data_IF_789087258897
#
_entry.id   IF_789087258897
#
_cell.length_a   1.000
_cell.length_b   1.000
_cell.length_c   1.000
_cell.angle_alpha   90.00
_cell.angle_beta   90.00
_cell.angle_gamma   90.00
#
_symmetry.space_group_name_H-M   'P 1'
#
loop_
_entity.id
_entity.type
_entity.pdbx_description
1 polymer ?
#
# COMPACT_ATOMS: atom_id res chain seq x y z
N UNK A 1 -10.67 20.94 14.07
CA UNK A 1 -10.98 19.47 13.58
C UNK A 1 -10.68 18.31 14.03
N UNK A 2 -11.53 17.59 14.58
CA UNK A 2 -11.10 16.12 15.02
C UNK A 2 -10.79 15.27 13.65
N UNK A 3 -10.03 14.85 12.78
CA UNK A 3 -9.88 14.13 11.88
C UNK A 3 -10.19 12.71 12.68
N UNK A 4 -11.44 12.17 12.50
CA UNK A 4 -11.18 10.43 13.29
C UNK A 4 -10.69 10.09 11.92
N UNK A 5 -9.74 9.47 12.33
CA UNK A 5 -8.81 8.77 10.93
C UNK A 5 -9.55 7.31 10.86
N UNK A 6 -10.83 7.51 10.11
CA UNK A 6 -11.30 5.73 9.82
C UNK A 6 -10.52 5.30 8.85
N UNK A 7 -9.77 4.36 10.00
CA UNK A 7 -8.80 3.09 9.51
C UNK A 7 -10.07 2.25 8.61
N UNK A 8 -9.94 2.26 7.24
CA UNK A 8 -10.61 1.76 5.61
C UNK A 8 -9.75 0.29 5.94
N UNK A 9 -9.46 -0.85 6.60
CA UNK A 9 -9.35 -1.90 6.48
C UNK A 9 -9.23 -2.42 5.14
N UNK A 10 -8.01 -2.93 4.60
CA UNK A 10 -8.26 -3.98 3.50
C UNK A 10 -8.91 -5.41 3.70
N UNK A 11 -9.90 -5.81 2.91
CA UNK A 11 -10.71 -6.37 3.51
C UNK A 11 -10.34 -8.18 3.07
N UNK A 12 -9.66 -7.67 1.79
CA UNK A 12 -9.40 -9.06 0.64
C UNK A 12 -8.07 -9.30 1.86
N UNK A 13 -8.02 -10.47 2.16
CA UNK A 13 -7.34 -11.06 3.69
C UNK A 13 -6.08 -11.80 2.36
N UNK A 14 -6.37 -12.29 0.86
CA UNK A 14 -4.93 -12.38 0.23
C UNK A 14 -4.47 -11.26 -0.10
N UNK A 15 -5.22 -10.09 -0.14
CA UNK A 15 -4.19 -8.87 -0.77
C UNK A 15 -3.64 -8.38 0.21
N UNK A 16 -4.24 -8.39 1.60
CA UNK A 16 -3.48 -7.86 3.24
C UNK A 16 -1.91 -8.85 3.18
N UNK A 17 -2.08 -9.95 2.91
CA UNK A 17 -1.17 -10.65 3.06
C UNK A 17 -0.14 -10.29 1.86
N UNK A 18 -0.41 -9.96 0.37
CA UNK A 18 0.43 -9.93 -0.46
C UNK A 18 1.44 -8.74 -0.32
N UNK A 19 0.34 -7.44 0.69
CA UNK A 19 0.91 -6.04 0.85
C UNK A 19 2.07 -6.11 2.16
N UNK A 20 1.79 -6.80 2.65
CA UNK A 20 2.61 -6.88 3.77
C UNK A 20 3.97 -7.83 3.39
N UNK A 21 3.66 -8.76 2.61
CA UNK A 21 4.95 -9.19 1.64
C UNK A 21 5.82 -8.25 0.90
N UNK A 22 4.95 -7.19 -0.16
CA UNK A 22 5.37 -6.24 -0.80
C UNK A 22 6.02 -5.48 0.15
N UNK A 23 5.45 -5.18 1.30
CA UNK A 23 6.40 -4.06 2.35
C UNK A 23 7.77 -4.67 2.52
N UNK A 24 7.95 -6.40 3.21
CA UNK A 24 8.84 -6.68 3.93
C UNK A 24 10.04 -6.73 2.66
N UNK A 25 9.71 -6.82 1.15
CA UNK A 25 10.65 -6.80 -0.08
C UNK A 25 11.14 -5.83 -0.28
N UNK A 26 10.07 -4.35 -0.01
CA UNK A 26 10.73 -2.88 -0.10
C UNK A 26 11.68 -2.44 0.97
N UNK A 27 11.35 -2.82 2.08
CA UNK A 27 12.18 -2.75 3.06
C UNK A 27 13.76 -3.20 2.94
N UNK A 28 13.52 -4.87 2.39
CA UNK A 28 14.99 -5.24 1.92
C UNK A 28 15.51 -3.97 1.04
N UNK A 29 15.29 -3.88 0.17
CA UNK A 29 14.72 -3.23 -1.16
C UNK A 29 16.05 -1.98 -0.52
N UNK A 30 15.40 -0.97 0.09
CA UNK A 30 15.99 0.11 1.05
C UNK A 30 16.79 -0.18 1.94
N UNK A 31 17.01 -1.53 2.43
CA UNK A 31 18.58 -1.42 3.30
C UNK A 31 19.57 -1.83 2.81
N UNK A 32 19.63 -2.56 1.57
CA UNK A 32 20.71 -2.92 0.71
C UNK A 32 20.80 -1.71 -0.04
N UNK A 33 20.06 -0.34 -0.53
CA UNK A 33 19.88 0.89 -0.98
C UNK A 33 20.89 1.33 0.02
N UNK A 34 20.63 1.59 1.38
CA UNK A 34 21.47 1.86 2.37
C UNK A 34 23.08 1.53 2.64
N UNK A 35 23.13 0.41 2.39
CA UNK A 35 24.00 -0.37 2.51
C UNK A 35 25.09 0.10 1.48
N UNK A 36 24.81 -0.09 0.20
CA UNK A 36 25.63 0.88 -0.66
C UNK A 36 26.48 2.14 -0.56
N UNK A 37 25.73 2.90 0.20
CA UNK A 37 26.04 4.33 0.31
C UNK A 37 26.89 4.26 1.65
N UNK A 38 27.38 3.08 2.39
CA UNK A 38 28.28 2.92 3.42
C UNK A 38 29.53 3.28 2.91
N UNK A 39 30.89 4.24 3.31
CA UNK A 39 32.33 3.94 3.12
C UNK A 39 32.51 2.92 3.27
N UNK A 40 33.99 2.53 2.46
CA UNK A 40 35.16 1.56 3.34
C UNK A 40 34.24 0.28 2.74
N UNK A 41 33.29 -0.32 1.59
CA UNK A 41 32.80 -1.48 1.01
C UNK A 41 33.84 -2.16 0.03
N UNK A 42 34.68 -3.13 0.52
CA UNK A 42 35.00 -3.82 -0.63
C UNK A 42 34.70 -4.05 -1.70
N UNK A 43 35.53 -4.27 -2.57
CA UNK A 43 34.84 -5.05 -3.59
C UNK A 43 33.87 -6.18 -3.87
N UNK A 44 34.14 -7.24 -3.04
CA UNK A 44 33.60 -8.14 -2.35
C UNK A 44 32.23 -7.87 -2.04
N UNK A 45 32.25 -6.91 -0.87
CA UNK A 45 30.89 -6.72 0.19
C UNK A 45 30.04 -6.01 -0.74
N UNK A 46 30.47 -5.31 -1.81
CA UNK A 46 29.91 -4.49 -2.68
C UNK A 46 29.04 -5.11 -3.76
N UNK A 47 29.79 -6.49 -4.31
CA UNK A 47 29.13 -7.61 -5.12
C UNK A 47 28.17 -8.23 -4.52
N UNK A 48 28.15 -8.89 -3.24
CA UNK A 48 27.37 -9.10 -2.66
C UNK A 48 25.59 -8.62 -2.34
N UNK A 49 25.94 -7.54 -1.84
CA UNK A 49 24.97 -6.07 -1.66
C UNK A 49 23.92 -5.76 -3.62
N UNK A 50 25.10 -5.70 -4.17
CA UNK A 50 24.30 -5.66 -5.72
C UNK A 50 24.10 -6.90 -5.81
N UNK A 51 24.55 -8.11 -6.42
CA UNK A 51 23.71 -9.22 -6.63
C UNK A 51 22.76 -9.54 -5.63
N UNK A 52 22.48 -9.15 -4.21
CA UNK A 52 21.10 -9.55 -3.25
C UNK A 52 20.21 -8.19 -3.95
N UNK A 53 20.84 -6.93 -4.50
CA UNK A 53 19.58 -6.04 -4.61
C UNK A 53 19.14 -6.43 -6.07
N UNK A 54 19.94 -7.06 -7.07
CA UNK A 54 19.64 -7.31 -8.00
C UNK A 54 18.12 -8.69 -7.91
N UNK A 55 18.34 -9.95 -7.27
CA UNK A 55 17.14 -10.27 -6.79
C UNK A 55 16.14 -9.69 -6.22
N UNK A 56 16.57 -9.14 -5.40
CA UNK A 56 15.61 -8.25 -4.25
C UNK A 56 14.28 -7.78 -5.36
N UNK A 57 14.72 -6.90 -6.32
CA UNK A 57 13.89 -5.97 -7.61
C UNK A 57 13.68 -6.86 -8.86
N UNK A 58 14.00 -8.12 -8.93
CA UNK A 58 13.78 -9.17 -9.81
C UNK A 58 12.17 -9.86 -8.88
N UNK A 59 12.52 -9.83 -7.77
CA UNK A 59 11.29 -10.34 -6.59
C UNK A 59 10.34 -9.44 -6.97
N UNK A 60 10.65 -8.09 -6.55
CA UNK A 60 9.60 -6.89 -6.55
C UNK A 60 8.69 -7.11 -7.69
N UNK A 61 9.08 -7.38 -8.96
CA UNK A 61 8.72 -6.91 -10.27
C UNK A 61 8.01 -8.01 -10.39
N UNK A 62 8.16 -9.47 -10.09
CA UNK A 62 7.55 -10.61 -9.95
C UNK A 62 6.12 -10.69 -8.87
N UNK A 63 6.34 -10.13 -7.90
CA UNK A 63 5.41 -9.68 -6.98
C UNK A 63 4.49 -8.59 -7.52
N UNK A 64 4.72 -7.73 -7.83
CA UNK A 64 4.01 -6.54 -8.45
C UNK A 64 3.07 -7.49 -9.79
N UNK A 65 3.04 -8.20 -9.98
CA UNK A 65 2.28 -9.04 -11.54
C UNK A 65 0.94 -8.57 -11.39
N UNK A 66 -0.07 -8.42 -13.08
CA UNK A 66 -1.47 -8.45 -12.83
C UNK A 66 -2.14 -8.54 -11.70
N UNK A 67 -2.62 -9.85 -11.16
CA UNK A 67 -3.15 -10.68 -10.24
C UNK A 67 -3.09 -9.51 -8.82
N UNK A 68 -1.81 -9.16 -8.74
CA UNK A 68 -2.07 -8.46 -7.50
C UNK A 68 -2.59 -7.11 -7.72
N UNK A 69 -1.92 -6.39 -9.09
CA UNK A 69 -2.87 -5.25 -9.42
C UNK A 69 -4.10 -5.57 -9.51
N UNK A 70 -5.32 -6.16 -10.05
CA UNK A 70 -6.37 -6.68 -10.00
C UNK A 70 -6.95 -6.51 -8.56
N UNK A 71 -5.58 -7.37 -7.84
CA UNK A 71 -6.74 -7.67 -6.27
C UNK A 71 -6.49 -5.41 -5.62
N UNK A 72 -5.17 -5.25 -6.20
CA UNK A 72 -5.39 -3.53 -5.29
C UNK A 72 -6.52 -2.87 -6.12
N UNK A 73 -6.46 -3.27 -7.41
CA UNK A 73 -8.01 -2.37 -8.36
C UNK A 73 -9.06 -2.76 -7.74
N UNK A 74 -9.06 -3.94 -7.34
CA UNK A 74 -10.96 -4.04 -6.92
C UNK A 74 -11.30 -3.45 -5.77
N UNK A 75 -9.91 -3.85 -4.58
CA UNK A 75 -10.22 -3.53 -2.87
C UNK A 75 -10.44 -1.77 -3.20
N UNK A 76 -9.66 -0.73 -4.45
CA UNK A 76 -10.08 0.46 -4.56
C UNK A 76 -11.26 0.98 -4.52
N UNK A 77 -12.17 0.00 -5.94
CA UNK A 77 -13.52 -0.13 -6.56
C UNK A 77 -14.62 -0.14 -5.41
N UNK A 78 -13.90 -1.23 -4.04
CA UNK A 78 -14.61 -0.92 -3.64
C UNK A 78 -14.81 -0.33 -1.96
N UNK A 79 -14.27 1.08 -2.36
CA UNK A 79 -14.11 2.18 -1.17
C UNK A 79 -15.33 3.23 -1.41
N UNK A 80 -16.19 3.38 -0.16
CA UNK A 80 -17.40 4.01 -0.09
C UNK A 80 -16.68 5.26 -1.05
N UNK A 81 -18.28 5.62 -1.99
CA UNK A 81 -18.19 7.35 -2.41
C UNK A 81 -18.43 7.95 -1.49
N UNK A 82 -17.14 8.89 -0.98
CA UNK A 82 -17.41 9.89 -0.19
C UNK A 82 -18.40 10.80 -0.50
N UNK A 83 -19.60 10.88 -0.89
CA UNK A 83 -21.02 11.16 -1.36
C UNK A 83 -22.11 11.47 -0.35
N UNK A 84 -22.96 11.75 0.39
CA UNK A 84 -24.32 11.97 1.09
C UNK A 84 -24.59 11.22 2.08
N UNK A 85 -23.90 11.64 3.16
CA UNK A 85 -24.73 11.52 4.65
C UNK A 85 -24.67 13.20 5.40
N UNK A 86 -25.14 14.29 3.66
CA UNK A 86 -25.78 15.41 4.41
C UNK A 86 -27.22 14.92 3.96
N UNK A 87 -27.87 14.29 4.88
CA UNK A 87 -29.14 13.83 5.04
C UNK A 87 -30.00 15.40 4.77
N UNK A 88 -30.68 15.83 4.11
CA UNK A 88 -31.38 17.06 3.98
C UNK A 88 -32.23 16.98 5.63
N UNK A 89 -32.25 17.94 6.62
CA UNK A 89 -33.15 18.41 7.14
C UNK A 89 -34.65 18.84 6.03
N UNK A 90 -35.08 18.13 6.05
CA UNK A 90 -36.50 17.81 5.61
C UNK A 90 -37.17 18.51 6.73
N UNK A 91 -37.58 20.57 6.59
CA UNK A 91 -38.22 21.25 7.34
C UNK A 91 -39.44 20.10 7.09
N UNK A 92 -40.22 19.61 8.40
CA UNK A 92 -41.86 19.47 7.81
C UNK A 92 -42.53 20.57 7.60
N UNK A 93 -43.22 20.75 6.65
CA UNK A 93 -44.25 21.90 5.87
C UNK A 93 -45.28 22.09 7.20
N UNK A 94 -45.26 22.64 7.95
CA UNK A 94 -46.73 22.91 8.67
C UNK A 94 -47.16 23.42 7.33
N UNK A 95 -48.42 23.32 7.35
CA UNK A 95 -49.67 23.57 7.12
C UNK A 95 -50.61 22.72 7.20
N UNK A 96 -51.74 23.90 7.79
CA UNK A 96 -52.75 23.45 8.36
C UNK A 96 -53.21 23.03 9.72
N UNK A 97 -53.50 24.12 10.48
CA UNK A 97 -55.06 24.30 11.10
C UNK A 97 -55.27 25.56 11.63
#
# INVERSE_FOLDING_TARGET
MQITERHLPITNSTLSTLITELGEECQKVQTLINQLQLPGLTSDQKGDIIAELLVSVVHLHTHCDDDFQELISSELEELPDDQQNQKKEEIPNALEA
#
